data_IF_387053825899
#
_entry.id   IF_387053825899
#
_cell.length_a   1.000
_cell.length_b   1.000
_cell.length_c   1.000
_cell.angle_alpha   90.00
_cell.angle_beta   90.00
_cell.angle_gamma   90.00
#
_symmetry.space_group_name_H-M   'P 1'
#
loop_
_entity.id
_entity.type
_entity.pdbx_description
1 polymer ?
#
# COMPACT_ATOMS: atom_id res chain seq x y z
N UNK A 1 -0.87 -11.28 60.72
CA UNK A 1 -1.33 -11.18 59.47
C UNK A 1 -1.65 -9.60 59.78
N UNK A 2 -1.39 -9.20 58.39
CA UNK A 2 -2.02 -7.49 58.29
C UNK A 2 -0.94 -6.16 58.78
N UNK A 3 -0.87 -5.71 57.68
CA UNK A 3 0.29 -4.76 58.12
C UNK A 3 -0.14 -3.13 57.54
N UNK A 4 0.44 -2.60 58.55
CA UNK A 4 0.52 -0.74 58.40
C UNK A 4 -0.77 -0.65 57.86
N UNK A 5 -0.78 1.13 58.15
CA UNK A 5 -1.45 2.16 57.77
C UNK A 5 -0.04 3.86 58.30
N UNK A 6 0.02 3.93 57.19
CA UNK A 6 0.92 5.45 57.16
C UNK A 6 0.48 6.33 55.86
N UNK A 7 0.10 7.60 56.11
CA UNK A 7 -0.47 8.76 55.39
C UNK A 7 0.67 8.93 54.70
N UNK A 8 0.78 9.42 52.88
CA UNK A 8 1.18 10.61 52.72
C UNK A 8 1.14 10.90 51.14
N UNK A 9 -0.08 11.57 50.88
CA UNK A 9 0.56 12.39 49.48
C UNK A 9 1.72 14.07 49.75
N UNK A 10 2.27 14.18 48.77
CA UNK A 10 1.30 14.42 47.02
C UNK A 10 2.10 14.46 45.95
N UNK A 11 1.71 14.66 44.72
CA UNK A 11 2.96 14.85 43.76
C UNK A 11 1.71 15.88 42.58
N UNK A 12 1.77 17.16 42.66
CA UNK A 12 1.31 17.28 41.31
C UNK A 12 1.63 17.15 39.52
N UNK A 13 0.72 17.31 38.87
CA UNK A 13 1.47 16.69 37.55
C UNK A 13 2.03 15.88 36.35
N UNK A 14 1.01 15.11 36.34
CA UNK A 14 1.88 14.20 34.99
C UNK A 14 0.79 14.14 34.26
N UNK A 15 1.28 15.23 32.48
CA UNK A 15 0.65 15.09 31.42
C UNK A 15 0.42 13.50 31.10
N UNK A 16 -0.94 13.16 30.98
CA UNK A 16 -1.00 11.84 29.91
C UNK A 16 -0.25 11.44 29.06
N UNK A 17 0.19 10.06 28.73
CA UNK A 17 1.26 10.21 27.82
C UNK A 17 0.13 9.73 26.62
N UNK A 18 0.25 10.57 25.79
CA UNK A 18 -0.76 10.81 24.79
C UNK A 18 -0.55 9.22 23.79
N UNK A 19 -1.45 8.83 23.82
CA UNK A 19 -1.73 7.45 22.84
C UNK A 19 -0.93 7.54 21.85
N UNK A 20 0.10 7.68 21.32
CA UNK A 20 0.44 8.03 19.74
C UNK A 20 0.94 6.37 19.50
N UNK A 21 0.65 5.47 19.28
CA UNK A 21 1.05 4.30 18.63
C UNK A 21 1.29 4.82 17.28
N UNK A 22 2.54 4.73 16.76
CA UNK A 22 3.09 5.30 15.14
C UNK A 22 4.42 4.59 15.11
N UNK A 23 4.57 3.51 15.35
CA UNK A 23 5.73 2.91 15.36
C UNK A 23 6.83 3.43 13.99
N UNK A 24 7.31 3.84 14.20
CA UNK A 24 8.82 4.50 13.63
C UNK A 24 9.32 3.98 12.33
N UNK A 25 8.57 4.31 11.39
CA UNK A 25 9.37 4.49 10.19
C UNK A 25 10.64 4.79 9.70
N UNK A 26 11.52 4.20 9.42
CA UNK A 26 12.86 4.30 9.24
C UNK A 26 13.30 5.66 8.09
N UNK A 27 14.07 6.70 8.83
CA UNK A 27 14.28 8.18 8.68
C UNK A 27 15.30 7.82 6.88
N UNK A 28 14.60 8.31 5.81
CA UNK A 28 15.01 8.51 4.71
C UNK A 28 16.37 9.71 5.24
N UNK A 29 17.50 10.21 4.48
CA UNK A 29 18.64 10.88 4.81
C UNK A 29 17.76 12.26 4.54
N UNK A 30 17.63 13.36 5.28
CA UNK A 30 17.03 14.17 5.78
C UNK A 30 15.74 14.10 7.11
N UNK A 31 15.52 13.07 7.60
CA UNK A 31 14.81 12.55 9.10
C UNK A 31 13.23 12.96 8.78
N UNK A 32 12.86 13.25 7.50
CA UNK A 32 11.17 12.86 6.41
C UNK A 32 11.06 11.94 6.32
N UNK A 33 10.21 10.87 7.06
CA UNK A 33 9.15 9.44 7.00
C UNK A 33 8.36 9.93 5.66
N UNK A 34 8.49 9.23 4.63
CA UNK A 34 7.62 8.88 3.79
C UNK A 34 6.16 8.62 4.22
N UNK A 35 5.10 9.62 3.94
CA UNK A 35 4.20 9.50 4.44
C UNK A 35 3.10 8.89 3.07
N UNK A 36 2.07 8.01 3.59
CA UNK A 36 1.50 7.73 2.55
C UNK A 36 0.14 8.49 2.51
N UNK A 37 -0.46 8.91 3.30
CA UNK A 37 -1.83 9.86 3.69
C UNK A 37 -1.51 11.10 3.87
N UNK A 38 -1.96 12.44 3.55
CA UNK A 38 -2.13 13.48 3.61
C UNK A 38 -2.48 13.82 5.15
N UNK A 39 -2.84 15.18 5.14
CA UNK A 39 -2.95 15.53 6.71
C UNK A 39 -5.02 15.64 6.93
N UNK A 40 -5.26 15.59 5.63
CA UNK A 40 -7.12 15.06 5.13
C UNK A 40 -7.21 13.93 4.89
N UNK A 41 -6.23 12.86 5.23
CA UNK A 41 -6.78 11.38 5.00
C UNK A 41 -6.69 11.16 3.31
N UNK A 42 -6.39 12.17 2.22
CA UNK A 42 -6.22 11.85 1.29
C UNK A 42 -4.88 10.97 0.64
N UNK A 43 -4.73 10.62 -0.08
CA UNK A 43 -3.69 9.74 -0.67
C UNK A 43 -2.47 10.88 -0.98
N UNK A 44 -1.54 10.59 -0.52
CA UNK A 44 -0.17 11.48 -0.88
C UNK A 44 -0.05 11.47 -2.69
N UNK A 45 0.11 12.35 -3.16
CA UNK A 45 0.97 12.61 -4.63
C UNK A 45 1.65 11.20 -4.81
N UNK A 46 2.84 10.67 -3.71
CA UNK A 46 3.69 9.99 -4.30
C UNK A 46 3.38 8.87 -4.27
N UNK A 47 2.76 7.99 -3.27
CA UNK A 47 1.29 7.25 -3.41
C UNK A 47 0.69 6.70 -4.35
N UNK A 48 -0.26 7.83 -5.04
CA UNK A 48 -0.78 8.14 -6.42
C UNK A 48 -0.11 7.65 -7.41
N UNK A 49 1.37 8.20 -7.47
CA UNK A 49 2.55 7.78 -8.48
C UNK A 49 2.66 6.36 -8.66
N UNK A 50 2.63 6.00 -7.13
CA UNK A 50 3.16 4.35 -7.07
C UNK A 50 1.83 3.49 -7.61
N UNK A 51 0.35 3.56 -7.12
CA UNK A 51 -1.04 3.35 -7.37
C UNK A 51 -1.41 3.37 -9.18
N UNK A 52 -1.30 4.23 -9.57
CA UNK A 52 -1.08 4.53 -11.17
C UNK A 52 -0.09 3.52 -11.74
N UNK A 53 1.55 3.12 -11.33
CA UNK A 53 2.00 2.30 -11.93
C UNK A 53 1.46 0.81 -12.02
N UNK A 54 1.23 0.47 -10.40
CA UNK A 54 0.20 -0.67 -10.09
C UNK A 54 -1.02 -1.12 -11.37
N UNK A 55 -1.85 -0.27 -11.32
CA UNK A 55 -3.11 -0.09 -11.78
C UNK A 55 -2.90 -0.37 -13.22
N UNK A 56 -2.33 0.35 -13.90
CA UNK A 56 -1.82 0.20 -14.94
C UNK A 56 -0.93 -1.40 -15.99
N UNK A 57 -0.50 -2.22 -14.63
CA UNK A 57 -0.04 -3.54 -15.18
C UNK A 57 -1.46 -4.35 -15.55
N UNK A 58 -2.99 -3.93 -14.82
CA UNK A 58 -3.69 -4.32 -14.97
C UNK A 58 -4.93 -3.94 -15.87
N UNK A 59 -4.93 -3.01 -16.05
CA UNK A 59 -6.10 -2.03 -16.64
C UNK A 59 -6.41 -2.60 -18.11
N UNK A 60 -7.01 -1.76 -18.30
CA UNK A 60 -8.04 -1.87 -19.95
C UNK A 60 -8.13 0.10 -20.29
N UNK A 61 -7.91 -0.32 -21.78
CA UNK A 61 -6.55 -0.59 -22.11
C UNK A 61 -5.35 -0.64 -21.84
N UNK A 62 -4.76 -1.30 -22.12
CA UNK A 62 -3.28 -1.66 -21.57
C UNK A 62 -2.79 -0.18 -21.78
N UNK A 63 -1.67 -0.07 -20.72
CA UNK A 63 -0.88 0.91 -21.04
C UNK A 63 0.42 0.80 -22.51
N UNK A 64 0.12 1.53 -23.41
CA UNK A 64 1.29 1.66 -24.07
C UNK A 64 2.47 1.84 -23.42
N UNK A 65 3.67 0.58 -23.63
CA UNK A 65 4.76 0.40 -22.76
C UNK A 65 5.58 1.75 -22.98
N UNK A 66 5.37 2.37 -22.28
CA UNK A 66 6.51 3.86 -22.66
C UNK A 66 7.55 3.02 -23.03
N UNK A 67 8.02 4.23 -24.23
CA UNK A 67 9.02 3.21 -25.44
C UNK A 67 10.33 3.18 -24.34
N UNK A 68 10.65 2.29 -23.33
CA UNK A 68 11.40 2.34 -22.38
C UNK A 68 13.48 1.69 -23.08
N UNK A 69 13.94 2.81 -23.09
CA UNK A 69 15.13 2.58 -23.04
C UNK A 69 15.81 1.55 -22.33
N UNK A 70 16.92 0.76 -22.75
CA UNK A 70 16.86 -0.24 -22.13
C UNK A 70 17.86 -0.16 -20.74
N UNK A 71 17.57 -0.21 -19.39
CA UNK A 71 17.95 0.11 -18.48
C UNK A 71 17.29 1.46 -17.51
N UNK A 72 16.17 2.02 -17.93
CA UNK A 72 15.33 3.15 -17.21
C UNK A 72 14.48 2.58 -16.77
N UNK A 73 13.92 2.45 -15.06
CA UNK A 73 13.27 1.91 -14.43
C UNK A 73 12.02 3.46 -14.27
N UNK A 74 11.12 3.44 -15.22
CA UNK A 74 10.04 4.41 -15.44
C UNK A 74 8.73 4.00 -14.93
N UNK A 75 8.02 4.74 -14.01
CA UNK A 75 6.76 4.07 -13.87
C UNK A 75 5.50 4.37 -15.05
N UNK A 76 4.90 3.31 -15.28
CA UNK A 76 3.41 3.21 -16.23
C UNK A 76 2.69 4.21 -15.64
N UNK A 77 2.27 5.12 -17.01
CA UNK A 77 1.12 5.65 -16.79
C UNK A 77 -0.10 4.78 -17.14
N UNK A 78 -1.49 5.04 -16.90
CA UNK A 78 -2.63 4.42 -17.47
C UNK A 78 -3.03 5.26 -18.17
N UNK A 79 -3.79 4.67 -19.10
CA UNK A 79 -4.58 5.49 -20.30
C UNK A 79 -5.82 6.13 -19.79
N UNK A 80 -5.80 7.58 -20.25
CA UNK A 80 -7.05 8.49 -19.44
C UNK A 80 -8.57 7.55 -20.02
N UNK A 81 -8.86 7.30 -18.95
CA UNK A 81 -10.63 6.34 -18.71
C UNK A 81 -9.85 4.85 -18.73
N UNK A 82 -9.26 4.54 -18.42
CA UNK A 82 -8.58 2.71 -18.54
C UNK A 82 -9.44 2.60 -16.71
N UNK A 83 -10.10 0.85 -16.81
CA UNK A 83 -10.44 0.47 -15.50
C UNK A 83 -9.90 -0.53 -15.65
N UNK A 84 -9.86 -1.49 -14.62
CA UNK A 84 -9.97 -2.96 -14.42
C UNK A 84 -11.42 -4.13 -15.02
N UNK A 85 -11.18 -4.54 -16.00
CA UNK A 85 -11.72 -5.63 -15.77
C UNK A 85 -12.48 -6.63 -14.90
N UNK A 86 -13.40 -7.33 -15.03
CA UNK A 86 -13.10 -8.54 -13.81
C UNK A 86 -12.01 -9.68 -13.87
N UNK A 87 -11.34 -10.16 -14.94
CA UNK A 87 -10.14 -10.25 -14.59
C UNK A 87 -9.03 -10.10 -14.72
N UNK A 88 -8.95 -8.38 -15.35
CA UNK A 88 -7.84 -7.43 -14.22
C UNK A 88 -7.76 -7.72 -12.96
N UNK A 89 -8.96 -7.26 -12.28
CA UNK A 89 -9.56 -7.40 -10.55
C UNK A 89 -8.74 -8.19 -10.07
N UNK A 90 -9.06 -9.43 -10.69
CA UNK A 90 -8.22 -11.18 -10.40
C UNK A 90 -7.21 -11.19 -10.22
N UNK A 91 -6.48 -10.76 -11.72
CA UNK A 91 -4.93 -10.74 -11.51
C UNK A 91 -4.36 -9.80 -10.52
N UNK A 92 -4.95 -8.66 -10.49
CA UNK A 92 -4.16 -7.93 -9.30
C UNK A 92 -4.42 -8.42 -7.71
N UNK A 93 -5.34 -8.67 -7.51
CA UNK A 93 -5.90 -9.86 -6.19
C UNK A 93 -5.10 -10.89 -5.98
N UNK A 94 -4.73 -11.52 -7.12
CA UNK A 94 -3.75 -12.83 -7.11
C UNK A 94 -2.01 -12.27 -6.63
N UNK A 95 -1.76 -11.12 -7.77
CA UNK A 95 -0.66 -10.43 -6.81
C UNK A 95 -0.40 -10.12 -5.92
N UNK A 96 -1.47 -9.04 -5.28
CA UNK A 96 -1.08 -8.78 -3.81
C UNK A 96 -1.45 -9.90 -2.95
N UNK A 97 -2.43 -10.72 -3.11
CA UNK A 97 -3.34 -11.07 -1.62
C UNK A 97 -2.58 -12.60 -1.79
N UNK A 98 -2.00 -13.17 -2.91
CA UNK A 98 -1.87 -14.67 -3.49
C UNK A 98 -3.02 -15.43 -3.93
N UNK A 99 -4.43 -15.03 -3.86
CA UNK A 99 -5.61 -15.48 -4.45
C UNK A 99 -6.48 -14.16 -4.66
N UNK A 100 -7.44 -14.54 -6.21
CA UNK A 100 -8.51 -13.38 -6.79
C UNK A 100 -9.44 -13.54 -5.21
N UNK A 101 -10.11 -12.60 -5.22
CA UNK A 101 -11.37 -12.05 -4.46
C UNK A 101 -12.91 -12.62 -4.68
N UNK A 102 -13.37 -12.92 -3.21
CA UNK A 102 -14.64 -13.67 -3.89
C UNK A 102 -15.77 -13.26 -4.33
N UNK A 103 -16.47 -13.64 -4.61
CA UNK A 103 -17.58 -13.09 -5.46
C UNK A 103 -18.23 -12.46 -4.62
N UNK A 104 -18.99 -12.48 -3.27
CA UNK A 104 -19.16 -11.33 -2.32
C UNK A 104 -18.49 -10.35 -2.60
N UNK A 105 -17.25 -10.30 -2.35
CA UNK A 105 -16.10 -9.56 -2.32
C UNK A 105 -16.07 -8.41 -3.54
N UNK A 106 -16.44 -9.21 -4.67
CA UNK A 106 -16.27 -7.92 -5.78
C UNK A 106 -17.59 -7.55 -5.98
N UNK A 107 -19.12 -8.35 -5.72
CA UNK A 107 -20.39 -7.44 -5.97
C UNK A 107 -19.98 -6.03 -4.51
N UNK A 108 -19.70 -6.44 -3.18
CA UNK A 108 -19.28 -4.77 -2.49
C UNK A 108 -18.60 -4.05 -3.20
N UNK A 109 -17.13 -4.41 -3.87
CA UNK A 109 -16.24 -3.85 -4.42
C UNK A 109 -17.08 -2.85 -5.52
N UNK A 110 -17.90 -3.89 -6.58
CA UNK A 110 -19.02 -2.57 -7.45
C UNK A 110 -20.17 -1.77 -6.92
N UNK A 111 -20.58 -2.29 -5.89
CA UNK A 111 -21.45 -1.34 -5.10
C UNK A 111 -20.68 -0.39 -4.18
N UNK A 112 -19.54 -0.22 -3.57
CA UNK A 112 -19.34 0.59 -3.04
C UNK A 112 -18.18 1.98 -4.12
N UNK A 113 -17.45 1.08 -4.41
CA UNK A 113 -16.62 2.12 -5.13
C UNK A 113 -16.94 2.78 -6.39
N UNK A 114 -15.83 3.43 -6.93
CA UNK A 114 -16.01 4.02 -8.33
C UNK A 114 -15.87 3.16 -9.06
N UNK A 115 -17.26 2.89 -10.01
CA UNK A 115 -16.55 1.64 -11.02
C UNK A 115 -17.65 2.38 -12.77
N UNK A 116 -16.84 1.52 -13.89
CA UNK A 116 -18.13 1.82 -14.90
C UNK A 116 -19.06 1.72 -14.43
N UNK A 117 -19.98 1.74 -15.83
CA UNK A 117 -21.26 1.51 -15.81
C UNK A 117 -21.53 -0.05 -16.45
N UNK A 118 -20.36 -0.15 -16.70
CA UNK A 118 -20.25 -2.02 -16.62
C UNK A 118 -19.77 -2.75 -15.25
N UNK A 119 -19.77 -2.42 -14.47
CA UNK A 119 -19.02 -2.50 -13.23
C UNK A 119 -17.25 -3.12 -13.20
N UNK A 120 -16.75 -2.42 -13.87
CA UNK A 120 -15.07 -2.30 -14.01
C UNK A 120 -14.59 -0.88 -12.92
N UNK A 121 -13.78 -1.75 -12.48
CA UNK A 121 -12.99 -0.84 -11.27
C UNK A 121 -12.52 0.34 -11.70
N UNK A 122 -12.62 1.33 -11.97
CA UNK A 122 -11.90 2.77 -12.09
C UNK A 122 -10.51 3.32 -11.43
N UNK A 123 -9.72 3.97 -12.37
CA UNK A 123 -8.12 4.40 -11.14
C UNK A 123 -8.83 5.36 -9.65
N UNK A 124 -10.06 5.61 -10.24
CA UNK A 124 -10.68 6.26 -8.68
C UNK A 124 -11.08 5.42 -7.51
N UNK A 125 -11.92 4.46 -8.21
CA UNK A 125 -12.32 3.28 -7.26
C UNK A 125 -10.89 2.52 -6.78
N UNK A 126 -10.05 2.10 -7.81
CA UNK A 126 -8.43 1.81 -7.31
C UNK A 126 -7.62 2.93 -5.50
N UNK A 127 -7.74 3.78 -6.37
CA UNK A 127 -7.31 4.68 -5.11
C UNK A 127 -7.94 4.55 -4.08
N UNK A 128 -9.17 4.90 -4.32
CA UNK A 128 -10.13 4.43 -3.07
C UNK A 128 -9.55 3.19 -2.52
N UNK A 129 -9.75 2.43 -2.74
CA UNK A 129 -9.16 1.00 -2.17
C UNK A 129 -7.92 1.33 -1.04
N UNK A 130 -7.11 1.77 -1.32
CA UNK A 130 -5.41 1.99 -0.68
C UNK A 130 -5.76 3.25 0.02
N UNK A 131 -6.88 4.18 -0.22
CA UNK A 131 -7.00 5.05 0.95
C UNK A 131 -7.94 4.37 2.23
N UNK A 132 -8.60 4.11 1.92
CA UNK A 132 -9.35 2.85 3.25
C UNK A 132 -8.47 1.93 3.70
N UNK A 133 -8.04 1.26 3.10
CA UNK A 133 -7.07 0.40 3.40
C UNK A 133 -6.04 1.11 4.51
N UNK A 134 -5.44 2.03 4.16
CA UNK A 134 -4.02 2.91 4.61
C UNK A 134 -4.75 3.82 5.70
N UNK A 135 -6.38 3.76 6.06
CA UNK A 135 -6.37 4.55 7.02
C UNK A 135 -6.86 3.85 8.22
N UNK A 136 -7.33 1.99 7.89
CA UNK A 136 -7.33 1.18 8.65
C UNK A 136 -6.16 0.06 9.46
N UNK A 137 -5.19 -0.09 8.44
CA UNK A 137 -3.51 -0.34 8.43
C UNK A 137 -2.93 -0.17 7.37
N UNK A 138 -2.13 1.07 7.15
CA UNK A 138 -0.78 1.35 6.81
C UNK A 138 -0.02 0.28 6.38
N UNK A 139 0.42 -0.78 7.15
CA UNK A 139 1.52 -1.53 7.02
C UNK A 139 0.67 -2.95 5.95
N UNK A 140 -0.46 -3.07 5.70
CA UNK A 140 -0.90 -3.76 4.85
C UNK A 140 -0.73 -3.10 3.31
N UNK A 141 -0.97 -1.43 2.90
CA UNK A 141 -0.73 -1.09 1.99
C UNK A 141 1.02 -1.21 2.06
N UNK A 142 2.21 -0.88 2.55
CA UNK A 142 3.55 -1.18 2.81
C UNK A 142 3.50 -2.44 1.88
N UNK A 143 3.19 -4.00 2.46
CA UNK A 143 3.38 -5.19 1.46
C UNK A 143 2.75 -4.91 0.70
N UNK A 144 1.72 -4.53 0.08
CA UNK A 144 1.12 -4.12 -1.64
C UNK A 144 2.30 -3.76 -2.14
N UNK A 145 2.72 -2.74 -2.03
CA UNK A 145 3.88 -1.74 -2.43
C UNK A 145 4.96 -2.54 -2.67
N UNK A 146 5.65 -3.53 -1.35
CA UNK A 146 6.79 -3.93 -1.67
C UNK A 146 6.27 -5.74 -2.70
N UNK A 147 5.58 -5.94 -2.42
CA UNK A 147 5.00 -6.95 -3.60
C UNK A 147 5.07 -6.62 -4.91
N UNK A 148 4.72 -4.97 -4.97
CA UNK A 148 4.46 -4.72 -6.54
C UNK A 148 5.77 -3.63 -6.99
N UNK A 149 6.70 -4.18 -6.23
CA UNK A 149 8.58 -3.48 -6.32
C UNK A 149 8.76 -2.73 -5.60
N UNK A 150 8.10 -1.76 -4.85
CA UNK A 150 8.63 -0.91 -4.56
C UNK A 150 9.12 -0.78 -2.60
N UNK A 151 10.02 0.28 -2.80
CA UNK A 151 10.83 0.30 -1.15
C UNK A 151 9.90 0.93 -0.44
N UNK A 152 10.16 1.21 0.79
CA UNK A 152 9.63 2.06 2.21
C UNK A 152 10.16 3.66 1.57
N UNK A 153 10.70 3.95 0.59
CA UNK A 153 11.05 5.72 0.09
C UNK A 153 10.09 5.54 -1.32
N UNK A 154 8.90 4.90 -1.75
CA UNK A 154 8.03 4.82 -2.70
C UNK A 154 8.97 4.68 -4.02
N UNK A 155 9.97 4.00 -4.28
CA UNK A 155 10.94 3.82 -4.79
C UNK A 155 10.66 2.34 -5.95
N UNK A 156 11.02 2.32 -7.35
CA UNK A 156 10.34 1.10 -8.01
C UNK A 156 11.67 0.52 -7.67
N UNK A 157 12.68 -0.61 -6.98
CA UNK A 157 13.45 -0.82 -7.14
C UNK A 157 13.31 -2.36 -8.11
N UNK A 158 15.14 -2.52 -8.85
CA UNK A 158 14.41 -3.80 -9.96
C UNK A 158 14.99 -4.97 -8.95
N UNK A 159 14.09 -5.27 -8.38
CA UNK A 159 13.97 -6.78 -7.71
C UNK A 159 14.97 -7.80 -8.63
N UNK A 160 16.19 -7.71 -8.78
CA UNK A 160 16.58 -9.22 -9.24
C UNK A 160 16.76 -10.01 -7.90
N UNK A 161 15.90 -10.96 -8.66
CA UNK A 161 15.30 -12.11 -7.47
C UNK A 161 16.99 -12.47 -6.90
N UNK A 162 17.33 -12.34 -5.59
CA UNK A 162 18.63 -12.73 -4.84
C UNK A 162 18.44 -14.22 -4.24
N UNK A 163 18.22 -15.26 -5.46
CA UNK A 163 18.28 -16.83 -5.59
C UNK A 163 19.53 -16.85 -4.31
N UNK A 164 19.37 -16.60 -3.47
CA UNK A 164 20.20 -17.15 -2.15
C UNK A 164 20.23 -18.62 -1.77
N UNK A 165 20.92 -19.27 -2.66
CA UNK A 165 22.04 -20.20 -2.47
C UNK A 165 21.44 -21.68 -1.74
N UNK A 166 20.30 -21.94 -2.54
CA UNK A 166 19.88 -23.55 -1.69
C UNK A 166 20.96 -24.70 -2.16
N UNK A 167 22.52 -24.38 -1.87
CA UNK A 167 23.43 -25.24 -2.14
C UNK A 167 24.50 -25.65 -1.47
N UNK A 168 24.16 -25.86 -0.09
CA UNK A 168 24.89 -26.45 0.84
C UNK A 168 25.13 -28.14 0.83
N UNK A 169 25.29 -28.95 -0.32
CA UNK A 169 25.55 -29.90 -0.46
C UNK A 169 27.28 -30.29 0.14
N UNK A 170 26.93 -31.46 0.95
CA UNK A 170 27.95 -32.30 1.00
C UNK A 170 29.64 -31.85 2.18
N UNK A 171 29.25 -33.04 3.38
CA UNK A 171 30.09 -33.65 4.18
C UNK A 171 29.73 -34.40 4.82
#
# INVERSE_FOLDING_TARGET
MHIVNRLQSPRPDTPEPDIRQGRRNLSTEGGATVQLLEVDASISDQLEGCLKHIFAKYCTPRSAAATQAPGEISLLTPPEGAYLTPEGLDAWARDTNGAPFSKETKEELVEFLDVTDDGGLTLKGFIQIYQLQTENDEEETWKDLSTHGFDRSLKLVSSRREETDANAHTS
#
